data_IF_031611909381
#
_entry.id   IF_031611909381
#
_cell.length_a   1.000
_cell.length_b   1.000
_cell.length_c   1.000
_cell.angle_alpha   90.00
_cell.angle_beta   90.00
_cell.angle_gamma   90.00
#
_symmetry.space_group_name_H-M   'P 1'
#
loop_
_entity.id
_entity.type
_entity.pdbx_description
1 polymer ?
#
# COMPACT_ATOMS: atom_id res chain seq x y z
N UNK A 1 15.31 -0.78 1.87
CA UNK A 1 14.43 0.59 1.62
C UNK A 1 15.15 1.66 2.66
N UNK A 2 16.38 2.09 2.20
CA UNK A 2 17.39 2.83 2.72
C UNK A 2 16.98 4.18 3.06
N UNK A 3 16.05 4.76 1.48
CA UNK A 3 15.37 6.30 1.15
C UNK A 3 14.24 6.87 2.71
N UNK A 4 13.79 6.05 2.70
CA UNK A 4 12.64 5.55 3.71
C UNK A 4 12.69 6.07 5.43
N UNK A 5 13.92 5.17 5.14
CA UNK A 5 14.49 5.35 7.39
C UNK A 5 15.37 6.11 7.25
N UNK A 6 15.96 6.76 6.41
CA UNK A 6 16.70 8.35 6.02
C UNK A 6 16.02 9.48 6.75
N UNK A 7 14.64 9.26 6.15
CA UNK A 7 13.58 10.77 5.87
C UNK A 7 12.67 10.31 6.67
N UNK A 8 13.07 9.10 7.86
CA UNK A 8 12.18 9.11 9.00
C UNK A 8 10.29 8.48 8.27
N UNK A 9 10.32 7.93 7.24
CA UNK A 9 9.22 7.63 7.06
C UNK A 9 9.03 6.21 7.28
N UNK A 10 7.51 5.54 8.14
CA UNK A 10 7.48 4.06 8.33
C UNK A 10 6.53 3.75 6.91
N UNK A 11 7.78 2.50 7.45
CA UNK A 11 7.73 1.61 5.74
C UNK A 11 6.44 0.42 6.28
N UNK A 12 5.41 0.49 5.79
CA UNK A 12 3.96 -0.42 6.03
C UNK A 12 4.21 -1.66 5.85
N UNK A 13 5.21 -2.12 4.56
CA UNK A 13 5.06 -3.19 3.59
C UNK A 13 5.48 -3.26 2.20
N UNK A 14 5.80 -4.41 1.63
CA UNK A 14 6.36 -4.35 0.01
C UNK A 14 5.42 -4.98 -0.38
N UNK A 15 5.30 -4.07 -1.90
CA UNK A 15 4.49 -5.03 -2.88
C UNK A 15 5.43 -5.71 -4.16
N UNK A 16 5.05 -7.04 -4.29
CA UNK A 16 6.09 -7.26 -5.55
C UNK A 16 5.16 -6.99 -6.81
N UNK A 17 5.82 -6.39 -7.60
CA UNK A 17 4.76 -6.09 -9.07
C UNK A 17 5.62 -6.18 -9.88
N UNK A 18 4.44 -6.96 -10.90
CA UNK A 18 5.34 -7.65 -12.34
C UNK A 18 5.25 -9.30 -11.77
N UNK A 19 4.83 -10.00 -10.75
CA UNK A 19 5.30 -10.92 -9.61
C UNK A 19 4.94 -12.60 -10.91
N UNK A 20 4.13 -12.26 -11.90
CA UNK A 20 4.07 -13.10 -12.72
C UNK A 20 3.04 -12.92 -14.04
N UNK A 21 2.89 -13.94 -15.47
CA UNK A 21 2.33 -13.41 -16.24
C UNK A 21 1.54 -14.75 -16.04
N UNK A 22 -0.09 -14.53 -16.17
CA UNK A 22 -1.08 -15.23 -16.42
C UNK A 22 -1.49 -15.97 -17.20
N UNK A 23 -1.67 -17.12 -17.57
CA UNK A 23 -2.27 -17.24 -18.83
C UNK A 23 -3.67 -17.73 -18.67
N UNK A 24 -4.58 -17.57 -19.91
CA UNK A 24 -6.24 -18.19 -19.52
C UNK A 24 -6.17 -19.48 -19.14
N UNK A 25 -5.28 -20.47 -19.10
CA UNK A 25 -5.84 -21.48 -18.38
C UNK A 25 -4.79 -21.62 -16.79
N UNK A 26 -4.59 -20.33 -16.37
CA UNK A 26 -3.99 -20.42 -15.11
C UNK A 26 -2.90 -20.76 -14.95
N UNK A 27 -1.96 -20.95 -16.38
CA UNK A 27 -0.59 -21.10 -15.87
C UNK A 27 0.07 -20.15 -15.56
N UNK A 28 1.02 -19.80 -14.46
CA UNK A 28 1.70 -18.82 -14.20
C UNK A 28 2.86 -19.56 -14.30
N UNK A 29 3.62 -17.57 -15.28
CA UNK A 29 5.27 -17.74 -15.54
C UNK A 29 5.65 -16.45 -15.04
N UNK A 30 6.86 -16.76 -14.22
CA UNK A 30 7.51 -15.75 -13.61
C UNK A 30 8.98 -14.72 -14.47
N UNK A 31 8.42 -14.28 -14.90
CA UNK A 31 9.01 -13.82 -16.29
C UNK A 31 10.34 -13.28 -15.96
N UNK A 32 10.66 -12.26 -14.45
CA UNK A 32 11.29 -11.48 -13.98
C UNK A 32 11.81 -12.29 -12.72
N UNK A 33 11.73 -13.62 -12.74
CA UNK A 33 11.83 -14.53 -11.47
C UNK A 33 10.66 -13.85 -10.43
N UNK A 34 11.19 -15.04 -9.60
CA UNK A 34 10.02 -15.16 -8.31
C UNK A 34 10.75 -14.61 -6.62
N UNK A 35 9.68 -14.47 -5.76
CA UNK A 35 10.61 -14.15 -4.30
C UNK A 35 11.08 -12.89 -4.07
N UNK A 36 11.33 -11.81 -4.61
CA UNK A 36 11.99 -10.70 -4.37
C UNK A 36 11.25 -9.84 -4.02
N UNK A 37 9.72 -9.37 -3.24
CA UNK A 37 9.44 -9.16 -2.93
C UNK A 37 9.35 -9.68 -1.64
N UNK A 38 9.20 -11.12 -1.14
CA UNK A 38 9.06 -11.89 -0.03
C UNK A 38 10.90 -11.58 0.88
N UNK A 39 11.66 -11.46 -0.31
CA UNK A 39 13.13 -12.06 0.60
C UNK A 39 13.42 -10.23 0.97
N UNK A 40 12.73 -9.57 0.08
CA UNK A 40 13.06 -7.85 0.83
C UNK A 40 12.08 -7.64 2.01
N UNK A 41 10.97 -8.38 1.85
CA UNK A 41 9.84 -7.98 3.24
C UNK A 41 10.63 -8.44 4.28
N UNK A 42 11.20 -9.70 4.77
CA UNK A 42 11.95 -10.51 5.20
C UNK A 42 13.23 -9.88 5.44
N UNK A 43 14.00 -8.89 4.80
CA UNK A 43 15.32 -8.57 5.58
C UNK A 43 15.10 -7.18 6.21
N UNK A 44 13.68 -6.08 5.62
CA UNK A 44 13.83 -5.40 6.13
C UNK A 44 12.91 -4.98 7.47
N UNK A 45 12.31 -6.50 7.74
CA UNK A 45 11.15 -6.67 8.85
C UNK A 45 10.18 -6.39 8.88
N UNK A 46 8.96 -5.90 7.53
CA UNK A 46 7.91 -5.62 7.19
C UNK A 46 7.44 -6.85 6.50
N UNK A 47 5.73 -7.07 6.81
CA UNK A 47 5.49 -7.78 5.93
C UNK A 47 5.18 -7.73 3.91
N UNK A 48 4.94 -8.84 3.48
CA UNK A 48 4.63 -8.79 1.60
C UNK A 48 3.14 -8.44 2.12
N UNK A 49 2.69 -7.28 0.82
CA UNK A 49 1.45 -6.81 1.44
C UNK A 49 0.45 -7.62 0.05
N UNK A 50 0.86 -8.08 -0.95
CA UNK A 50 0.77 -8.63 -2.07
C UNK A 50 1.59 -8.62 -2.93
N UNK A 51 1.29 -9.64 -4.20
CA UNK A 51 2.18 -9.50 -5.59
C UNK A 51 1.11 -9.56 -6.91
N UNK A 52 1.69 -8.85 -7.64
CA UNK A 52 0.90 -8.11 -8.94
C UNK A 52 1.21 -8.93 -9.72
N UNK A 53 0.12 -9.37 -10.53
CA UNK A 53 0.68 -9.85 -11.76
C UNK A 53 0.78 -9.05 -13.24
N UNK A 54 1.71 -9.28 -14.03
CA UNK A 54 1.99 -8.75 -15.30
C UNK A 54 0.66 -8.76 -15.98
N UNK A 55 -0.20 -7.49 -16.13
CA UNK A 55 -1.49 -7.57 -16.86
C UNK A 55 -1.44 -6.54 -17.69
N UNK A 56 -1.63 -6.68 -19.17
CA UNK A 56 -1.78 -5.09 -19.99
C UNK A 56 -2.56 -4.47 -19.88
N UNK A 57 -3.78 -4.62 -19.15
CA UNK A 57 -4.77 -3.91 -18.79
C UNK A 57 -4.27 -2.82 -17.77
N UNK A 58 -3.34 -3.04 -16.76
CA UNK A 58 -2.89 -2.27 -16.16
C UNK A 58 -2.24 -1.00 -16.72
N UNK A 59 -0.81 -0.71 -17.43
CA UNK A 59 -0.32 0.09 -18.14
C UNK A 59 -1.63 0.73 -19.19
N UNK A 60 -2.27 0.23 -20.31
CA UNK A 60 -3.47 0.79 -20.65
C UNK A 60 -4.27 1.47 -19.70
N UNK A 61 -4.82 1.25 -18.63
CA UNK A 61 -5.41 1.87 -17.91
C UNK A 61 -4.75 3.02 -16.95
N UNK A 62 -3.41 2.97 -17.21
CA UNK A 62 -2.63 4.42 -16.89
C UNK A 62 -2.65 5.41 -17.80
N UNK A 63 -2.61 4.51 -18.85
CA UNK A 63 -2.00 5.81 -20.04
C UNK A 63 -3.11 6.34 -20.25
N UNK A 64 -4.82 5.82 -19.82
CA UNK A 64 -5.89 6.09 -20.52
C UNK A 64 -6.20 6.97 -19.20
N UNK A 65 -5.90 7.07 -18.27
CA UNK A 65 -6.43 8.13 -17.06
C UNK A 65 -7.48 6.84 -16.09
N UNK A 66 -7.41 5.36 -16.63
CA UNK A 66 -8.99 4.35 -16.26
C UNK A 66 -8.16 3.57 -15.75
N UNK A 67 -7.84 4.02 -14.06
CA UNK A 67 -6.92 2.85 -13.49
C UNK A 67 -7.51 1.26 -13.63
N UNK A 68 -7.16 0.02 -13.30
CA UNK A 68 -7.53 -0.81 -13.48
C UNK A 68 -8.03 -1.65 -12.02
N UNK A 69 -7.59 -0.44 -11.11
CA UNK A 69 -8.44 -0.61 -9.57
C UNK A 69 -9.95 -0.03 -9.96
N UNK A 70 -10.43 0.24 -10.93
CA UNK A 70 -11.91 0.90 -10.88
C UNK A 70 -12.37 -0.04 -11.86
N UNK A 71 -11.94 -1.23 -12.62
CA UNK A 71 -12.35 -2.35 -13.02
C UNK A 71 -11.91 -3.78 -12.52
N UNK A 72 -13.02 -4.48 -12.93
CA UNK A 72 -12.71 -5.58 -12.40
C UNK A 72 -11.58 -6.87 -12.93
N UNK A 73 -10.33 -6.23 -13.26
CA UNK A 73 -9.49 -7.59 -13.74
C UNK A 73 -8.95 -8.09 -12.64
N UNK A 74 -8.05 -8.92 -12.91
CA UNK A 74 -6.84 -10.10 -11.63
C UNK A 74 -6.37 -8.69 -10.38
N UNK A 75 -5.81 -8.20 -11.67
CA UNK A 75 -4.36 -7.27 -10.74
C UNK A 75 -5.67 -6.19 -10.10
N UNK A 76 -6.72 -5.41 -10.78
CA UNK A 76 -7.76 -4.48 -10.02
C UNK A 76 -8.38 -5.44 -8.65
N UNK A 77 -8.28 -6.78 -8.55
CA UNK A 77 -8.80 -7.32 -7.58
C UNK A 77 -7.66 -7.14 -6.38
N UNK A 78 -6.95 -7.76 -7.21
CA UNK A 78 -5.35 -8.04 -5.55
C UNK A 78 -5.29 -6.37 -5.49
N UNK A 79 -5.39 -4.98 -5.78
CA UNK A 79 -5.15 -4.07 -5.54
C UNK A 79 -5.47 -3.21 -4.34
N UNK A 80 -7.13 -4.04 -4.56
CA UNK A 80 -8.07 -3.86 -3.35
C UNK A 80 -8.17 -4.49 -2.35
N UNK A 81 -7.66 -6.06 -1.86
CA UNK A 81 -7.04 -6.55 -1.23
C UNK A 81 -5.81 -6.32 -0.23
N UNK A 82 -5.09 -5.61 -1.22
CA UNK A 82 -3.87 -4.82 -0.81
C UNK A 82 -4.07 -3.24 0.32
N UNK A 83 -5.35 -2.54 -0.74
CA UNK A 83 -5.80 -1.25 0.02
C UNK A 83 -6.28 -2.06 1.58
N UNK A 84 -7.23 -2.89 1.11
CA UNK A 84 -8.19 -3.16 2.18
C UNK A 84 -7.40 -3.77 3.12
N UNK A 85 -5.96 -4.43 3.49
CA UNK A 85 -5.41 -4.74 4.09
C UNK A 85 -4.59 -3.81 4.77
N UNK A 86 -3.96 -3.16 4.20
CA UNK A 86 -3.37 -1.66 4.96
C UNK A 86 -4.58 -0.68 5.85
N UNK A 87 -6.00 -0.94 5.05
CA UNK A 87 -6.78 0.17 5.93
C UNK A 87 -7.19 -0.49 7.01
N UNK A 88 -7.49 -2.06 7.18
CA UNK A 88 -7.85 -2.66 8.17
C UNK A 88 -6.49 -3.36 9.41
N UNK A 89 -5.86 -3.35 8.58
CA UNK A 89 -4.71 -4.55 9.62
C UNK A 89 -3.50 -3.34 9.81
N UNK A 90 -3.32 -2.97 9.11
CA UNK A 90 -1.83 -2.37 9.32
C UNK A 90 -1.52 -0.45 10.11
N UNK A 91 -2.64 -0.05 9.60
CA UNK A 91 -2.94 1.66 9.37
C UNK A 91 -4.39 2.04 10.11
N UNK A 92 -4.63 1.15 10.32
CA UNK A 92 -6.56 1.68 10.53
C UNK A 92 -6.55 3.17 11.06
N UNK A 93 -7.63 3.54 10.16
CA UNK A 93 -7.82 4.94 10.51
C UNK A 93 -8.05 5.46 12.06
N UNK A 94 -7.53 6.57 12.19
CA UNK A 94 -7.53 6.95 13.34
C UNK A 94 -9.09 7.28 14.14
N UNK A 95 -9.51 6.81 15.05
CA UNK A 95 -10.89 7.03 15.50
C UNK A 95 -10.68 8.35 15.84
N UNK A 96 -11.67 9.33 15.08
CA UNK A 96 -12.16 10.44 15.58
C UNK A 96 -12.30 11.08 16.75
N UNK A 97 -12.93 10.07 17.68
CA UNK A 97 -13.56 10.05 18.96
C UNK A 97 -12.31 10.64 19.52
N UNK A 98 -11.46 9.61 19.14
CA UNK A 98 -10.37 9.69 20.30
C UNK A 98 -8.84 10.72 19.73
N UNK A 99 -9.30 11.02 19.30
CA UNK A 99 -8.44 12.74 18.30
C UNK A 99 -8.91 13.71 19.31
N UNK A 100 -7.31 14.44 19.95
CA UNK A 100 -7.29 15.32 21.18
C UNK A 100 -7.22 16.67 20.17
N UNK A 101 -7.20 16.47 19.13
CA UNK A 101 -7.41 17.97 18.05
C UNK A 101 -8.83 18.03 17.58
N UNK A 102 -10.04 17.04 18.44
CA UNK A 102 -11.09 17.50 18.18
C UNK A 102 -11.85 18.05 19.21
N UNK A 103 -10.94 17.41 20.74
CA UNK A 103 -11.16 18.22 21.58
C UNK A 103 -10.97 19.46 21.62
N UNK A 104 -11.41 20.70 21.52
CA UNK A 104 -11.83 21.93 21.92
C UNK A 104 -11.46 22.23 23.42
N UNK A 105 -10.71 22.04 23.80
CA UNK A 105 -10.46 22.16 25.44
C UNK A 105 -9.95 23.91 25.29
N UNK A 106 -10.52 24.91 26.11
CA UNK A 106 -10.67 26.01 25.70
C UNK A 106 -9.12 25.74 26.86
N UNK A 107 -7.62 26.38 26.29
CA UNK A 107 -6.69 26.57 26.99
C UNK A 107 -6.61 27.86 27.31
N UNK A 108 -6.79 28.43 29.07
CA UNK A 108 -7.20 29.47 29.47
C UNK A 108 -5.77 30.12 29.54
N UNK A 109 -5.27 31.23 28.52
CA UNK A 109 -4.06 32.02 28.74
C UNK A 109 -3.90 33.15 29.24
N UNK A 110 -3.08 33.30 30.39
CA UNK A 110 -2.95 34.61 31.04
C UNK A 110 -1.52 35.32 30.45
N UNK A 111 -2.16 36.24 30.01
CA UNK A 111 -1.32 37.58 29.58
C UNK A 111 -0.77 37.82 30.69
N UNK A 112 0.37 37.39 30.64
CA UNK A 112 1.34 39.03 31.48
C UNK A 112 2.16 39.77 31.22
N UNK A 113 1.33 40.66 30.60
CA UNK A 113 2.42 41.96 30.26
C UNK A 113 3.13 42.54 31.03
N UNK A 114 4.54 42.65 30.91
CA UNK A 114 5.33 43.06 31.40
C UNK A 114 5.87 44.22 31.12
#
# INVERSE_FOLDING_TARGET
>A
ADMARRSHMPILGVIENMSAFITPDGTSWPLFGEGGGERLANEIGVPLLGSIPLEPAVSAGGDTGKPVASSGCKAGEIFHEIADRIVNEILPPVNMADCSASSISEVSVSLTNK
#
